data_IF_668154949917
#
_entry.id   IF_668154949917
#
_cell.length_a   1.000
_cell.length_b   1.000
_cell.length_c   1.000
_cell.angle_alpha   90.00
_cell.angle_beta   90.00
_cell.angle_gamma   90.00
#
_symmetry.space_group_name_H-M   'P 1'
#
loop_
_entity.id
_entity.type
_entity.pdbx_description
1 polymer ?
#
# COMPACT_ATOMS: atom_id res chain seq x y z
N UNK A 1 62.55 -23.89 -19.13
CA UNK A 1 62.16 -22.44 -19.34
C UNK A 1 60.56 -22.65 -19.05
N UNK A 2 60.15 -22.21 -18.21
CA UNK A 2 58.18 -22.57 -18.14
C UNK A 2 58.00 -20.78 -18.69
N UNK A 3 56.94 -21.05 -19.77
CA UNK A 3 56.22 -20.19 -20.12
C UNK A 3 55.16 -19.31 -18.98
N UNK A 4 55.41 -18.05 -18.79
CA UNK A 4 54.63 -17.56 -17.94
C UNK A 4 53.28 -17.00 -18.74
N UNK A 5 52.23 -17.23 -18.31
CA UNK A 5 50.89 -16.50 -18.66
C UNK A 5 50.10 -15.68 -17.35
N UNK A 6 50.45 -14.24 -18.30
CA UNK A 6 49.80 -13.22 -17.24
C UNK A 6 48.40 -13.07 -17.52
N UNK A 7 47.66 -13.06 -16.39
CA UNK A 7 46.10 -13.22 -15.89
C UNK A 7 45.74 -11.87 -16.70
N UNK A 8 44.21 -12.35 -17.33
CA UNK A 8 43.88 -11.23 -18.39
C UNK A 8 42.84 -10.35 -17.02
N UNK A 9 43.39 -8.81 -17.53
CA UNK A 9 42.86 -7.94 -16.31
C UNK A 9 40.90 -7.73 -16.81
N UNK A 10 40.30 -8.21 -16.18
CA UNK A 10 38.43 -7.96 -16.52
C UNK A 10 38.58 -6.43 -16.16
N UNK A 11 38.53 -5.55 -17.02
CA UNK A 11 38.21 -4.40 -16.92
C UNK A 11 36.80 -4.15 -16.67
N UNK A 12 36.78 -3.59 -15.26
CA UNK A 12 35.25 -3.01 -14.51
C UNK A 12 34.75 -1.78 -15.64
N UNK A 13 33.94 -1.73 -16.39
CA UNK A 13 33.03 -0.66 -16.72
C UNK A 13 32.79 0.14 -15.53
N UNK A 14 32.70 1.07 -15.08
CA UNK A 14 32.07 2.35 -14.42
C UNK A 14 31.09 2.89 -15.15
N UNK A 15 29.96 2.72 -14.59
CA UNK A 15 29.12 3.60 -15.19
C UNK A 15 29.55 5.24 -15.45
N UNK A 16 29.57 6.15 -16.70
CA UNK A 16 30.82 7.03 -17.09
C UNK A 16 29.32 7.89 -16.52
N UNK A 17 29.81 9.02 -15.77
CA UNK A 17 29.13 9.92 -15.40
C UNK A 17 28.77 11.05 -16.36
N UNK A 18 26.81 11.50 -16.23
CA UNK A 18 26.82 12.37 -17.31
C UNK A 18 27.80 12.93 -17.34
N UNK A 19 28.13 13.79 -18.76
CA UNK A 19 28.92 14.88 -19.22
C UNK A 19 28.08 16.08 -18.59
N UNK A 20 28.61 16.89 -17.84
CA UNK A 20 28.19 18.46 -17.79
C UNK A 20 27.22 18.80 -19.16
N UNK A 21 26.04 19.15 -19.01
CA UNK A 21 25.20 19.54 -19.69
C UNK A 21 26.56 21.34 -20.35
N UNK A 22 26.04 21.51 -21.97
CA UNK A 22 26.96 22.39 -22.36
C UNK A 22 26.33 23.91 -21.79
N UNK A 23 27.44 24.80 -21.04
CA UNK A 23 27.26 26.00 -21.25
C UNK A 23 27.50 26.95 -22.10
N UNK A 24 26.12 27.54 -22.43
CA UNK A 24 26.01 28.70 -23.25
C UNK A 24 27.06 30.34 -22.79
N UNK A 25 27.73 30.93 -23.64
CA UNK A 25 28.34 31.74 -23.75
C UNK A 25 27.82 33.11 -22.35
N UNK A 26 26.92 33.07 -22.08
CA UNK A 26 26.05 33.25 -20.63
C UNK A 26 25.89 33.01 -19.49
N UNK A 27 26.81 31.51 -19.25
CA UNK A 27 26.77 31.19 -18.22
C UNK A 27 25.56 30.38 -17.31
N UNK A 28 24.23 30.67 -18.47
CA UNK A 28 23.01 29.98 -17.98
C UNK A 28 22.90 28.98 -18.83
N UNK A 29 22.81 28.02 -17.90
CA UNK A 29 22.25 26.20 -18.47
C UNK A 29 20.64 26.27 -18.78
N UNK A 30 20.61 26.11 -20.24
CA UNK A 30 19.41 26.00 -20.94
C UNK A 30 18.39 24.78 -20.45
N UNK A 31 18.02 24.54 -19.09
CA UNK A 31 17.60 23.40 -18.81
C UNK A 31 16.49 22.68 -19.64
N UNK A 32 15.90 23.55 -20.33
CA UNK A 32 14.85 23.12 -21.19
C UNK A 32 15.36 22.27 -22.30
N UNK A 33 16.47 22.04 -22.67
CA UNK A 33 16.87 21.39 -23.65
C UNK A 33 17.78 19.90 -22.80
N UNK A 34 18.23 20.52 -21.96
CA UNK A 34 19.24 19.26 -21.03
C UNK A 34 17.91 18.14 -20.75
N UNK A 35 16.29 18.89 -20.34
CA UNK A 35 15.23 18.06 -20.35
C UNK A 35 14.96 17.51 -21.57
N UNK A 36 15.01 17.54 -23.01
CA UNK A 36 14.64 17.01 -24.04
C UNK A 36 15.32 15.81 -24.14
N UNK A 37 16.83 15.80 -23.87
CA UNK A 37 17.43 14.54 -24.30
C UNK A 37 17.54 13.64 -23.65
N UNK A 38 16.84 13.42 -22.47
CA UNK A 38 16.20 11.98 -22.26
C UNK A 38 15.32 11.05 -22.92
N UNK A 39 15.20 10.07 -23.01
CA UNK A 39 14.36 9.19 -23.47
C UNK A 39 13.00 9.95 -23.25
N UNK A 40 12.15 9.90 -24.06
CA UNK A 40 10.62 10.79 -24.22
C UNK A 40 10.12 10.39 -22.74
N UNK A 41 10.00 10.89 -21.78
CA UNK A 41 9.28 10.56 -20.70
C UNK A 41 7.78 9.54 -21.14
N UNK A 42 7.91 8.21 -20.82
CA UNK A 42 6.72 7.69 -20.91
C UNK A 42 5.88 8.72 -20.19
N UNK A 43 5.02 9.08 -21.08
CA UNK A 43 3.84 10.56 -20.82
C UNK A 43 2.93 9.70 -19.84
N UNK A 44 2.82 10.25 -19.06
CA UNK A 44 1.93 9.36 -17.35
C UNK A 44 0.95 10.20 -17.61
N UNK A 45 0.60 11.54 -18.25
CA UNK A 45 -0.67 12.13 -18.40
C UNK A 45 -1.89 11.37 -18.25
N UNK A 46 -2.29 11.15 -17.54
CA UNK A 46 -3.73 10.30 -18.24
C UNK A 46 -4.80 11.33 -18.94
N UNK A 47 -4.45 10.95 -20.47
CA UNK A 47 -5.70 11.62 -21.45
C UNK A 47 -6.71 11.10 -21.04
N UNK A 48 -7.55 12.03 -20.12
CA UNK A 48 -9.02 11.99 -20.34
C UNK A 48 -9.50 12.43 -21.40
N UNK A 49 -10.09 11.57 -22.33
CA UNK A 49 -11.17 11.62 -23.53
C UNK A 49 -12.28 12.88 -23.00
N UNK A 50 -12.43 14.41 -23.12
CA UNK A 50 -13.40 14.99 -22.84
C UNK A 50 -14.84 14.67 -23.23
N UNK A 51 -15.53 13.63 -22.86
CA UNK A 51 -17.13 13.34 -23.03
C UNK A 51 -17.62 14.27 -22.36
N UNK A 52 -18.31 14.82 -23.33
CA UNK A 52 -19.73 15.75 -22.53
C UNK A 52 -19.90 14.85 -21.59
N UNK A 53 -20.50 15.35 -20.22
CA UNK A 53 -21.57 14.30 -19.54
C UNK A 53 -22.92 13.90 -20.13
N UNK A 54 -23.13 12.98 -19.92
CA UNK A 54 -24.16 12.32 -20.03
C UNK A 54 -25.96 12.96 -19.72
N UNK A 55 -25.22 13.55 -18.56
CA UNK A 55 -26.48 14.13 -17.74
C UNK A 55 -26.90 13.28 -16.47
N UNK A 56 -25.92 12.13 -16.54
CA UNK A 56 -26.42 10.76 -15.09
C UNK A 56 -25.02 10.99 -14.65
N UNK A 57 -25.19 11.43 -13.47
CA UNK A 57 -23.87 11.74 -12.27
C UNK A 57 -22.68 9.87 -12.28
N UNK A 58 -24.14 9.57 -11.99
CA UNK A 58 -23.48 7.95 -11.61
C UNK A 58 -22.95 7.10 -12.85
N UNK A 59 -23.69 6.96 -14.23
CA UNK A 59 -23.11 6.46 -15.26
C UNK A 59 -21.70 7.60 -15.42
N UNK A 60 -21.17 8.98 -15.57
CA UNK A 60 -20.18 9.49 -15.71
C UNK A 60 -19.19 9.36 -14.49
N UNK A 61 -19.30 8.84 -13.65
CA UNK A 61 -18.62 8.46 -12.47
C UNK A 61 -18.19 7.32 -13.06
N UNK A 62 -18.73 6.23 -12.96
CA UNK A 62 -18.55 4.96 -13.22
C UNK A 62 -17.63 5.01 -14.97
N UNK A 63 -17.60 5.24 -15.63
CA UNK A 63 -16.97 5.71 -16.56
C UNK A 63 -15.51 6.29 -16.79
N UNK A 64 -15.77 7.70 -15.60
CA UNK A 64 -14.26 8.44 -15.18
C UNK A 64 -13.86 7.10 -14.56
N UNK A 65 -14.07 6.44 -13.85
CA UNK A 65 -13.37 5.14 -12.64
C UNK A 65 -13.16 4.14 -13.63
N UNK A 66 -13.79 3.06 -14.39
CA UNK A 66 -13.39 2.84 -15.61
C UNK A 66 -12.05 3.38 -16.54
N UNK A 67 -12.17 4.42 -17.06
CA UNK A 67 -10.63 5.00 -17.42
C UNK A 67 -9.62 5.60 -17.07
N UNK A 68 -10.00 5.78 -15.67
CA UNK A 68 -8.84 5.73 -14.48
C UNK A 68 -7.99 4.38 -14.19
N UNK A 69 -8.90 3.43 -13.82
CA UNK A 69 -8.67 1.92 -13.48
C UNK A 69 -7.63 1.60 -14.48
N UNK A 70 -7.94 1.69 -15.94
CA UNK A 70 -7.65 1.23 -17.26
C UNK A 70 -6.23 1.90 -17.06
N UNK A 71 -5.88 3.29 -17.36
CA UNK A 71 -4.90 4.32 -17.39
C UNK A 71 -3.86 3.77 -15.93
N UNK A 72 -4.13 3.30 -14.50
CA UNK A 72 -3.92 2.91 -13.42
C UNK A 72 -2.87 1.29 -14.26
N UNK A 73 -3.86 0.60 -14.94
CA UNK A 73 -3.86 -0.87 -15.12
C UNK A 73 -2.83 -0.68 -16.24
N UNK A 74 -2.60 0.18 -16.86
CA UNK A 74 -1.32 0.39 -18.19
C UNK A 74 -0.40 1.07 -17.62
N UNK A 75 -0.56 1.43 -16.55
CA UNK A 75 1.06 2.62 -16.05
C UNK A 75 1.63 1.60 -14.62
N UNK A 76 0.90 0.92 -13.86
CA UNK A 76 1.62 0.30 -12.94
C UNK A 76 1.72 -1.06 -12.97
N UNK A 77 3.30 -1.70 -13.11
CA UNK A 77 3.28 -2.78 -13.27
C UNK A 77 2.99 -4.04 -12.02
N UNK A 78 2.27 -5.22 -12.52
CA UNK A 78 1.87 -6.13 -11.44
C UNK A 78 3.14 -6.39 -10.10
N UNK A 79 4.15 -6.31 -9.98
CA UNK A 79 5.48 -6.53 -9.54
C UNK A 79 5.03 -5.50 -8.79
N UNK A 80 4.69 -4.31 -9.34
CA UNK A 80 5.33 -2.89 -8.48
C UNK A 80 4.11 -3.18 -7.30
N UNK A 81 4.57 -3.82 -5.80
CA UNK A 81 3.66 -4.61 -5.04
C UNK A 81 3.49 -3.06 -3.96
N UNK A 82 4.54 -1.66 -3.85
CA UNK A 82 4.29 -0.75 -3.13
C UNK A 82 3.38 0.09 -3.43
N UNK A 83 3.34 0.62 -5.18
CA UNK A 83 2.32 1.60 -6.21
C UNK A 83 0.97 0.97 -6.36
N UNK A 84 0.40 -0.84 -5.93
CA UNK A 84 -0.53 -1.40 -6.11
C UNK A 84 -0.93 -0.85 -3.86
N UNK A 85 -0.11 -0.93 -3.11
CA UNK A 85 -0.53 -0.46 -1.70
C UNK A 85 -0.80 1.22 -1.60
N UNK A 86 -0.14 1.88 -2.31
CA UNK A 86 -0.53 3.35 -2.06
C UNK A 86 -1.33 3.74 -3.03
N UNK A 87 -1.64 2.63 -4.19
CA UNK A 87 -3.25 2.92 -4.67
C UNK A 87 -4.85 2.18 -3.63
N UNK A 88 -4.19 1.24 -3.26
CA UNK A 88 -5.22 0.79 -2.42
C UNK A 88 -5.52 1.76 -1.17
N UNK A 89 -4.67 2.43 -0.45
CA UNK A 89 -4.95 3.59 0.34
C UNK A 89 -6.01 4.44 -0.33
N UNK A 90 -5.62 5.35 -1.33
CA UNK A 90 -6.23 6.15 -2.03
C UNK A 90 -7.79 5.66 -2.62
N UNK A 91 -8.14 4.38 -3.33
CA UNK A 91 -9.32 3.90 -3.54
C UNK A 91 -10.07 3.80 -1.61
N UNK A 92 -9.39 3.29 -1.04
CA UNK A 92 -9.92 3.48 -0.03
C UNK A 92 -10.50 4.88 0.95
N UNK A 93 -9.43 5.81 0.84
CA UNK A 93 -9.74 7.08 1.11
C UNK A 93 -11.06 7.72 0.59
N UNK A 94 -10.81 7.53 -1.32
CA UNK A 94 -12.62 7.41 -1.72
C UNK A 94 -13.62 6.77 -1.61
N UNK A 95 -13.46 5.98 -0.95
CA UNK A 95 -14.69 4.96 -0.47
C UNK A 95 -15.18 3.61 -0.80
N UNK A 96 -13.91 3.75 -2.09
CA UNK A 96 -13.92 2.75 -3.46
C UNK A 96 -13.33 1.24 -2.81
N UNK A 97 -14.03 0.66 -1.45
CA UNK A 97 -13.43 0.15 -0.63
C UNK A 97 -13.47 -1.76 -1.66
N UNK A 98 -13.96 -2.18 -2.40
CA UNK A 98 -13.88 -3.30 -3.71
C UNK A 98 -12.39 -2.83 -4.38
N UNK A 99 -12.37 -2.07 -4.96
CA UNK A 99 -10.92 -0.89 -5.76
C UNK A 99 -9.63 -1.79 -4.89
N UNK A 100 -10.09 -0.84 -3.61
CA UNK A 100 -8.87 -0.92 -2.65
C UNK A 100 -8.69 -2.50 -2.06
N UNK A 101 -9.40 -3.41 -1.80
CA UNK A 101 -9.61 -4.73 -1.74
C UNK A 101 -9.08 -5.09 -2.52
N UNK A 102 -8.88 -4.87 -3.83
CA UNK A 102 -8.33 -5.60 -5.45
C UNK A 102 -6.91 -5.34 -4.79
N UNK A 103 -6.43 -4.07 -5.09
CA UNK A 103 -5.11 -3.72 -5.30
C UNK A 103 -4.44 -4.03 -3.81
N UNK A 104 -4.72 -4.15 -2.37
CA UNK A 104 -4.24 -5.01 -1.64
C UNK A 104 -3.85 -6.37 -1.36
N UNK A 105 -4.95 -6.50 -2.18
CA UNK A 105 -4.46 -7.91 -2.69
C UNK A 105 -3.08 -8.60 -3.36
N UNK A 106 -2.75 -7.63 -4.40
CA UNK A 106 -1.66 -7.92 -5.03
C UNK A 106 -0.57 -7.01 -4.81
N UNK A 107 -0.88 -6.25 -3.73
CA UNK A 107 0.36 -5.22 -2.77
C UNK A 107 0.66 -7.14 -2.10
N UNK A 108 -0.13 -7.77 -1.03
CA UNK A 108 0.51 -8.67 -0.52
C UNK A 108 0.91 -9.90 -1.14
N UNK A 109 0.92 -9.87 -2.62
CA UNK A 109 2.08 -10.95 -2.65
C UNK A 109 3.57 -10.65 -2.38
N UNK A 110 3.52 -9.04 -2.61
CA UNK A 110 5.09 -9.22 -1.74
C UNK A 110 4.96 -9.91 -0.37
N UNK A 111 6.52 -10.20 0.14
CA UNK A 111 7.08 -10.21 1.40
C UNK A 111 7.17 -9.66 2.50
N UNK A 112 7.46 -8.21 1.78
CA UNK A 112 7.74 -7.00 2.38
C UNK A 112 6.32 -6.25 2.75
N UNK A 113 6.26 -5.38 3.80
CA UNK A 113 5.16 -4.60 4.49
C UNK A 113 3.32 -5.49 4.51
N UNK A 114 3.52 -6.86 4.60
CA UNK A 114 2.25 -7.61 4.71
C UNK A 114 1.73 -7.48 6.12
N UNK A 115 1.78 -6.78 7.05
CA UNK A 115 1.27 -6.14 7.84
C UNK A 115 0.59 -5.25 8.26
N UNK A 116 1.15 -3.83 7.74
CA UNK A 116 0.62 -2.77 7.20
C UNK A 116 -0.78 -3.24 5.88
N UNK A 117 -0.63 -4.12 5.35
CA UNK A 117 -0.82 -4.36 4.21
C UNK A 117 -2.50 -5.32 4.86
N UNK A 118 -2.15 -6.11 5.73
CA UNK A 118 -3.96 -7.02 6.49
C UNK A 118 -4.04 -5.99 7.11
N UNK A 119 -3.70 -5.27 7.74
CA UNK A 119 -4.59 -4.07 8.62
C UNK A 119 -5.50 -2.99 7.51
N UNK A 120 -4.96 -2.70 6.95
CA UNK A 120 -5.56 -1.91 5.49
C UNK A 120 -6.70 -2.74 4.78
N UNK A 121 -6.19 -3.82 4.61
CA UNK A 121 -7.69 -5.29 4.16
C UNK A 121 -8.41 -5.00 4.91
N UNK A 122 -8.00 -5.83 6.19
CA UNK A 122 -8.54 -5.62 7.43
C UNK A 122 -9.78 -4.66 7.48
N UNK A 123 -9.34 -3.38 7.50
CA UNK A 123 -10.10 -1.92 8.12
C UNK A 123 -11.18 -2.18 6.61
N UNK A 124 -10.89 -2.13 5.39
CA UNK A 124 -11.75 -2.36 4.33
C UNK A 124 -13.20 -3.26 4.75
N UNK A 125 -12.73 -4.72 5.13
CA UNK A 125 -13.95 -5.80 5.50
C UNK A 125 -14.59 -5.11 6.61
N UNK A 126 -14.05 -3.76 7.59
CA UNK A 126 -14.53 -3.71 8.86
C UNK A 126 -15.18 -2.88 8.28
N UNK A 127 -15.20 -1.68 7.33
CA UNK A 127 -15.97 -0.82 7.10
C UNK A 127 -17.25 -0.92 6.08
N UNK A 128 -17.04 -2.60 5.19
CA UNK A 128 -18.18 -3.27 4.67
C UNK A 128 -18.67 -4.12 5.57
N UNK A 129 -18.62 -3.86 7.16
CA UNK A 129 -19.63 -4.98 8.09
C UNK A 129 -18.91 -6.48 7.93
N UNK A 130 -18.32 -6.38 7.09
CA UNK A 130 -18.05 -8.56 6.91
C UNK A 130 -16.55 -8.98 7.56
N UNK A 131 -17.24 -8.50 8.78
CA UNK A 131 -15.96 -8.88 10.37
C UNK A 131 -15.69 -9.82 10.54
N UNK A 132 -16.83 -11.59 9.76
CA UNK A 132 -15.93 -12.83 9.47
C UNK A 132 -14.75 -12.96 8.86
N UNK A 133 -15.06 -12.04 7.35
CA UNK A 133 -14.26 -11.82 6.52
C UNK A 133 -12.46 -10.77 7.32
N UNK A 134 -12.95 -9.87 8.01
CA UNK A 134 -11.98 -9.15 8.41
C UNK A 134 -11.10 -10.19 9.52
N UNK A 135 -11.72 -10.40 9.89
CA UNK A 135 -10.94 -11.32 11.27
C UNK A 135 -10.27 -12.57 10.42
N UNK A 136 -10.76 -13.12 9.75
CA UNK A 136 -9.76 -14.37 9.04
C UNK A 136 -8.78 -13.56 8.30
N UNK A 137 -8.40 -12.45 7.53
CA UNK A 137 -7.60 -11.82 6.81
C UNK A 137 -6.53 -11.25 7.97
N UNK A 138 -6.65 -10.44 9.01
CA UNK A 138 -6.14 -9.95 9.72
C UNK A 138 -5.44 -10.92 10.77
N UNK A 139 -6.23 -12.39 10.97
CA UNK A 139 -5.60 -13.53 11.57
C UNK A 139 -4.22 -13.85 11.16
N UNK A 140 -3.77 -13.65 9.69
CA UNK A 140 -3.07 -14.30 8.64
C UNK A 140 -1.49 -13.40 9.01
N UNK A 141 -2.14 -12.06 9.28
CA UNK A 141 -0.70 -11.34 9.61
C UNK A 141 -0.41 -12.02 11.16
N UNK A 142 -0.80 -12.58 12.16
CA UNK A 142 -0.26 -13.17 13.48
C UNK A 142 0.21 -14.64 13.47
N UNK A 143 0.49 -15.01 12.60
CA UNK A 143 1.54 -16.02 11.69
C UNK A 143 2.45 -15.95 11.01
N UNK A 144 2.62 -14.65 10.46
CA UNK A 144 4.02 -13.91 9.76
C UNK A 144 5.09 -13.79 10.62
N UNK A 145 5.91 -14.82 10.20
CA UNK A 145 7.57 -15.38 11.58
C UNK A 145 7.61 -13.64 11.30
N UNK A 146 8.60 -13.89 12.86
CA UNK A 146 9.60 -12.79 13.15
C UNK A 146 9.02 -11.64 13.67
N UNK A 147 7.70 -11.35 13.98
CA UNK A 147 6.95 -10.32 14.50
C UNK A 147 6.32 -9.76 15.54
N UNK A 148 6.48 -8.82 16.27
CA UNK A 148 6.25 -8.68 17.61
C UNK A 148 5.23 -7.80 18.02
N UNK A 149 4.86 -8.17 18.87
CA UNK A 149 3.45 -7.61 19.51
C UNK A 149 3.05 -6.51 18.91
N UNK A 150 4.70 -5.22 19.53
CA UNK A 150 4.63 -4.01 19.05
C UNK A 150 4.32 -3.59 17.31
N UNK A 151 4.72 -4.74 16.64
CA UNK A 151 3.92 -4.62 15.10
C UNK A 151 3.06 -5.06 14.80
N UNK A 152 2.43 -5.59 15.60
CA UNK A 152 1.15 -6.33 15.15
C UNK A 152 -0.22 -5.40 16.20
N UNK A 153 0.31 -4.37 16.99
CA UNK A 153 -0.64 -3.82 17.61
C UNK A 153 -1.95 -3.16 16.94
N UNK A 154 -1.45 -2.90 16.01
CA UNK A 154 -2.85 -2.39 15.08
C UNK A 154 -3.79 -3.58 14.37
N UNK A 155 -3.26 -4.93 13.95
CA UNK A 155 -4.18 -5.76 13.79
C UNK A 155 -4.49 -6.18 15.16
N UNK A 156 -3.89 -7.05 16.08
CA UNK A 156 -4.45 -6.93 17.30
C UNK A 156 -5.75 -6.59 18.28
N UNK A 157 -5.43 -5.05 17.82
CA UNK A 157 -6.76 -4.05 18.01
C UNK A 157 -8.18 -4.39 16.98
N UNK A 158 -8.08 -4.08 15.82
CA UNK A 158 -8.61 -4.19 14.79
C UNK A 158 -9.36 -5.63 15.01
N UNK A 159 -8.61 -6.96 15.44
CA UNK A 159 -9.18 -8.20 15.66
C UNK A 159 -10.09 -8.14 17.14
N UNK A 160 -10.12 -7.22 18.03
CA UNK A 160 -10.34 -7.23 18.54
C UNK A 160 -12.08 -6.58 18.29
N UNK A 161 -12.45 -5.51 17.52
CA UNK A 161 -13.28 -5.22 17.06
C UNK A 161 -14.09 -6.12 16.93
N UNK A 162 -13.11 -7.13 15.56
CA UNK A 162 -14.40 -7.83 14.87
C UNK A 162 -14.86 -9.17 15.69
N UNK A 163 -13.96 -9.00 16.81
CA UNK A 163 -14.80 -10.07 17.98
C UNK A 163 -15.65 -9.33 18.43
N UNK A 164 -15.72 -8.13 19.03
CA UNK A 164 -16.96 -7.14 20.18
C UNK A 164 -18.01 -7.37 18.43
N UNK A 165 -17.87 -6.88 17.36
CA UNK A 165 -19.27 -6.60 16.59
C UNK A 165 -19.35 -8.08 16.50
N UNK A 166 -18.96 -8.74 16.64
CA UNK A 166 -19.61 -10.48 16.85
C UNK A 166 -19.91 -11.26 18.03
N UNK A 167 -19.93 -9.74 19.02
CA UNK A 167 -20.79 -10.94 20.33
C UNK A 167 -19.79 -11.89 20.62
N UNK A 168 -18.13 -11.90 20.34
CA UNK A 168 -17.12 -12.90 20.84
C UNK A 168 -16.63 -12.30 21.95
N UNK A 169 -17.04 -11.98 23.50
CA UNK A 169 -16.86 -11.27 24.04
C UNK A 169 -15.43 -11.47 24.51
N UNK A 170 -15.23 -13.10 25.14
CA UNK A 170 -13.64 -13.19 25.68
C UNK A 170 -12.60 -13.20 24.87
N UNK A 171 -12.83 -14.12 23.08
CA UNK A 171 -12.15 -13.07 22.71
C UNK A 171 -11.64 -11.59 22.38
N UNK A 172 -12.93 -10.89 22.21
CA UNK A 172 -12.30 -9.29 22.34
C UNK A 172 -11.60 -8.86 24.02
N UNK A 173 -11.75 -9.00 24.59
CA UNK A 173 -11.11 -8.97 25.94
C UNK A 173 -9.70 -9.62 25.81
N UNK A 174 -9.27 -10.51 25.30
CA UNK A 174 -8.20 -11.26 25.22
C UNK A 174 -6.98 -10.42 24.56
N UNK A 175 -7.89 -9.99 23.15
CA UNK A 175 -7.17 -9.03 22.11
C UNK A 175 -7.07 -7.75 22.58
N UNK A 176 -7.99 -7.20 23.30
CA UNK A 176 -7.70 -5.71 23.90
C UNK A 176 -6.68 -5.90 24.70
N UNK A 177 -6.64 -6.90 25.80
CA UNK A 177 -5.46 -7.14 26.88
C UNK A 177 -3.98 -7.33 26.08
N UNK A 178 -3.72 -8.18 24.85
CA UNK A 178 -2.26 -8.07 24.19
C UNK A 178 -2.10 -6.45 23.37
N UNK A 179 -3.14 -5.63 23.36
CA UNK A 179 -2.82 -4.43 23.20
C UNK A 179 -2.41 -3.68 24.22
N UNK A 180 -3.13 -3.47 25.34
CA UNK A 180 -3.23 -2.52 26.01
C UNK A 180 -1.98 -2.75 27.08
N UNK A 181 -1.70 -4.38 26.76
CA UNK A 181 -0.05 -4.64 27.39
C UNK A 181 1.00 -3.40 26.93
N UNK A 182 1.06 -4.19 25.18
CA UNK A 182 2.12 -3.15 24.61
C UNK A 182 2.16 -1.97 24.58
N UNK A 183 0.67 -1.13 24.37
CA UNK A 183 0.42 0.64 24.96
C UNK A 183 -0.86 0.62 25.41
N UNK A 184 -1.26 1.43 26.29
CA UNK A 184 -2.02 1.52 27.04
C UNK A 184 -2.95 2.79 26.17
N UNK A 185 -2.14 3.89 25.63
CA UNK A 185 -2.63 4.45 24.99
C UNK A 185 -3.02 4.55 24.05
N UNK A 186 -2.68 3.13 22.66
CA UNK A 186 -3.18 2.67 21.62
C UNK A 186 -4.81 3.31 21.14
N UNK A 187 -5.25 4.31 20.71
CA UNK A 187 -6.44 4.45 20.21
C UNK A 187 -7.33 4.34 21.74
N UNK A 188 -8.60 4.04 21.47
CA UNK A 188 -9.66 3.59 22.52
C UNK A 188 -9.48 2.67 23.27
N UNK A 189 -8.50 1.79 22.66
CA UNK A 189 -8.33 0.57 23.97
C UNK A 189 -8.97 0.24 24.61
N UNK A 190 -8.40 1.24 25.70
CA UNK A 190 -8.73 1.19 27.48
C UNK A 190 -10.63 1.25 27.78
N UNK A 191 -10.95 2.29 26.52
CA UNK A 191 -12.82 2.09 26.67
C UNK A 191 -12.96 0.93 26.24
N UNK A 192 -12.49 0.59 24.93
CA UNK A 192 -13.64 -1.04 24.54
C UNK A 192 -13.66 -1.54 25.77
N UNK A 193 -11.59 -2.26 25.84
CA UNK A 193 -11.50 -2.98 27.21
C UNK A 193 -12.38 -3.55 28.20
N UNK A 194 -12.86 -2.05 28.95
CA UNK A 194 -13.65 -1.51 29.87
C UNK A 194 -15.31 -1.84 29.53
N UNK A 195 -15.73 -1.42 28.74
CA UNK A 195 -16.81 -1.72 27.92
C UNK A 195 -17.12 -2.89 27.65
N UNK A 196 -16.25 -4.07 26.83
CA UNK A 196 -16.82 -5.25 26.89
C UNK A 196 -16.31 -6.05 28.12
N UNK A 197 -15.73 -5.86 29.16
CA UNK A 197 -15.65 -6.12 30.88
C UNK A 197 -16.78 -6.12 31.54
N UNK A 198 -17.19 -4.24 31.31
CA UNK A 198 -18.63 -4.01 32.36
C UNK A 198 -20.06 -4.94 31.39
N UNK A 199 -20.13 -5.08 30.25
CA UNK A 199 -20.92 -6.01 29.84
C UNK A 199 -21.52 -7.27 30.20
N UNK A 200 -20.97 -7.49 31.24
CA UNK A 200 -21.44 -8.64 32.61
C UNK A 200 -21.91 -8.63 33.63
N UNK A 201 -22.57 -7.39 33.88
CA UNK A 201 -23.75 -7.06 34.72
C UNK A 201 -25.05 -7.02 34.23
#
# INVERSE_FOLDING_TARGET
RPSSSAPKQVTATHPVAPEPAPVEEDGYVNLGDWLRDDEAPKDTRMVVDEKEPTGDEEADFQDMLRKFKQGVSDNVDDEDHQSHYDLGVAFKEMGLLDEAISEFQKALRAPANRVPTYEALGLCFIEKEQYPMAATILGRALHDPGRSESQLIGVLYLLGRCAQERGQRDAAIEFYQRVFVVDIQFRDVGERLAAVEGAAT
#
